data_IF_919515811324
#
_entry.id   IF_919515811324
#
_cell.length_a   1.000
_cell.length_b   1.000
_cell.length_c   1.000
_cell.angle_alpha   90.00
_cell.angle_beta   90.00
_cell.angle_gamma   90.00
#
_symmetry.space_group_name_H-M   'P 1'
#
loop_
_entity.id
_entity.type
_entity.pdbx_description
1 polymer ?
#
# COMPACT_ATOMS: atom_id res chain seq x y z
N UNK A 1 -9.25 6.77 9.36
CA UNK A 1 -8.51 7.91 10.41
C UNK A 1 -8.12 9.19 9.61
N UNK A 2 -7.26 9.13 8.50
CA UNK A 2 -6.89 10.22 7.67
C UNK A 2 -7.98 11.30 7.50
N UNK A 3 -9.22 11.08 6.84
CA UNK A 3 -10.25 11.76 7.16
C UNK A 3 -10.86 12.29 7.92
N UNK A 4 -10.83 11.98 9.43
CA UNK A 4 -10.90 12.36 10.72
C UNK A 4 -10.06 13.39 10.71
N UNK A 5 -8.88 13.13 10.46
CA UNK A 5 -7.55 14.52 11.00
C UNK A 5 -8.09 15.71 10.48
N UNK A 6 -8.53 15.33 8.97
CA UNK A 6 -8.30 16.77 8.22
C UNK A 6 -9.70 17.53 8.83
N UNK A 7 -10.56 16.78 9.49
CA UNK A 7 -12.00 17.64 10.04
C UNK A 7 -11.64 18.58 11.35
N UNK A 8 -10.34 18.94 11.63
CA UNK A 8 -9.94 19.91 12.34
C UNK A 8 -10.64 19.49 14.01
N UNK A 9 -11.20 18.89 14.16
CA UNK A 9 -12.13 18.17 15.27
C UNK A 9 -11.86 18.36 16.57
N UNK A 10 -11.97 19.20 17.82
CA UNK A 10 -10.92 19.77 18.76
C UNK A 10 -10.92 18.49 19.75
N UNK A 11 -11.73 17.82 19.79
CA UNK A 11 -11.60 16.58 20.36
C UNK A 11 -11.16 14.96 19.91
N UNK A 12 -10.08 15.67 18.74
CA UNK A 12 -9.96 14.40 18.04
C UNK A 12 -8.14 14.92 18.45
N UNK A 13 -7.87 14.07 19.47
CA UNK A 13 -6.05 14.35 19.67
C UNK A 13 -5.10 13.85 18.81
N UNK A 14 -5.59 12.05 18.96
CA UNK A 14 -4.56 11.68 18.18
C UNK A 14 -5.33 10.21 17.18
N UNK A 15 -4.57 10.12 15.63
CA UNK A 15 -5.00 9.22 15.34
C UNK A 15 -3.67 7.98 14.59
N UNK A 16 -4.02 6.97 14.01
CA UNK A 16 -3.24 6.25 13.19
C UNK A 16 -3.68 6.07 12.22
N UNK A 17 -3.35 6.73 10.76
CA UNK A 17 -3.75 6.15 9.71
C UNK A 17 -3.30 4.91 9.50
N UNK A 18 -3.27 3.67 8.86
CA UNK A 18 -2.72 2.51 8.53
C UNK A 18 -2.56 2.17 7.86
N UNK A 19 -2.05 1.52 6.67
CA UNK A 19 -2.18 2.03 4.97
C UNK A 19 -3.09 3.00 4.48
N UNK A 20 -2.88 4.08 4.38
CA UNK A 20 -4.01 5.17 4.04
C UNK A 20 -3.72 5.05 2.55
N UNK A 21 -4.97 4.94 1.77
CA UNK A 21 -4.83 5.53 0.72
C UNK A 21 -4.76 6.79 0.81
N UNK A 22 -4.34 7.66 -0.40
CA UNK A 22 -3.80 8.61 -1.10
C UNK A 22 -4.18 8.76 -2.20
N UNK A 23 -4.27 8.05 -3.75
CA UNK A 23 -4.85 8.33 -4.43
C UNK A 23 -5.40 6.79 -5.11
N UNK A 24 -5.68 6.44 -5.40
CA UNK A 24 -6.33 5.18 -5.92
C UNK A 24 -6.13 5.24 -7.27
N UNK A 25 -5.69 6.14 -8.42
CA UNK A 25 -5.23 5.86 -9.36
C UNK A 25 -3.59 5.93 -9.95
N UNK A 26 -2.74 6.96 -8.92
CA UNK A 26 -1.49 7.00 -8.71
C UNK A 26 -0.75 5.44 -7.85
N UNK A 27 -1.36 4.77 -7.10
CA UNK A 27 -0.94 3.49 -6.66
C UNK A 27 -1.09 3.14 -5.44
N UNK A 28 -2.29 3.71 -4.98
CA UNK A 28 -2.99 2.79 -3.79
C UNK A 28 -4.50 1.76 -4.91
N UNK A 29 -5.01 0.90 -3.99
CA UNK A 29 -5.66 -0.28 -4.32
C UNK A 29 -6.26 -0.50 -6.03
N UNK A 30 -6.06 0.63 -6.99
CA UNK A 30 -7.26 0.90 -7.93
C UNK A 30 -5.97 0.58 -9.25
N UNK A 31 -5.04 1.24 -9.17
CA UNK A 31 -4.06 1.22 -10.45
C UNK A 31 -2.46 1.60 -9.30
N UNK A 32 -1.81 1.17 -10.02
CA UNK A 32 -0.40 1.41 -10.05
C UNK A 32 0.18 2.48 -11.06
N UNK A 33 0.89 3.28 -10.95
CA UNK A 33 1.33 4.16 -11.83
C UNK A 33 -0.02 4.10 -13.37
N UNK A 34 -1.10 4.10 -13.05
CA UNK A 34 -2.04 3.88 -14.55
C UNK A 34 -2.51 2.66 -14.50
N UNK A 35 -2.02 1.44 -14.27
CA UNK A 35 -2.19 0.13 -14.81
C UNK A 35 -3.22 -0.17 -13.47
N UNK A 36 -4.17 -1.01 -13.92
CA UNK A 36 -5.79 -1.27 -13.39
C UNK A 36 -5.08 -2.83 -12.65
N UNK A 37 -5.24 -2.61 -11.46
CA UNK A 37 -4.65 -4.33 -10.68
C UNK A 37 -6.11 -4.89 -10.77
N UNK A 38 -5.90 -5.40 -11.43
CA UNK A 38 -7.66 -6.15 -12.32
C UNK A 38 -7.86 -7.04 -11.41
N UNK A 39 -7.34 -8.02 -10.84
CA UNK A 39 -7.46 -9.26 -10.40
C UNK A 39 -7.43 -8.68 -8.30
N UNK A 40 -7.36 -7.40 -7.81
CA UNK A 40 -7.47 -7.44 -6.73
C UNK A 40 -8.43 -6.61 -6.36
N UNK A 41 -9.16 -5.10 -7.70
CA UNK A 41 -10.09 -4.99 -7.55
C UNK A 41 -10.94 -4.98 -7.87
N UNK A 42 -11.18 -5.97 -9.01
CA UNK A 42 -11.98 -7.03 -9.21
C UNK A 42 -12.99 -7.90 -7.82
N UNK A 43 -11.78 -8.60 -6.59
CA UNK A 43 -12.36 -9.35 -5.84
C UNK A 43 -12.89 -8.27 -5.10
N UNK A 44 -11.82 -7.55 -4.70
CA UNK A 44 -12.51 -6.47 -3.62
C UNK A 44 -14.00 -5.91 -3.90
N UNK A 45 -14.45 -4.90 -5.37
CA UNK A 45 -15.63 -5.22 -5.96
C UNK A 45 -16.48 -5.50 -5.48
N UNK A 46 -16.80 -6.89 -5.50
CA UNK A 46 -17.70 -8.13 -5.44
C UNK A 46 -17.53 -8.57 -4.15
N UNK A 47 -16.63 -8.00 -3.05
CA UNK A 47 -17.25 -8.67 -1.75
C UNK A 47 -17.25 -7.10 -0.85
N UNK A 48 -16.49 -5.75 -1.22
CA UNK A 48 -16.70 -5.18 -0.62
C UNK A 48 -17.91 -3.69 -0.89
N UNK A 49 -17.85 -3.97 -1.90
CA UNK A 49 -18.60 -2.77 -2.93
C UNK A 49 -20.21 -3.49 -3.03
N UNK A 50 -20.49 -4.27 -2.66
CA UNK A 50 -22.08 -4.54 -2.35
C UNK A 50 -22.76 -3.85 -1.92
N UNK A 51 -24.33 -3.12 -2.46
CA UNK A 51 -25.04 -2.79 -1.82
C UNK A 51 -26.30 -2.99 -1.00
N UNK A 52 -26.48 -2.78 0.49
CA UNK A 52 -26.97 -3.06 1.40
C UNK A 52 -28.27 -2.27 1.61
N UNK A 53 -29.79 -2.53 1.19
CA UNK A 53 -30.58 -1.58 2.08
C UNK A 53 -30.72 -1.21 3.34
N UNK A 54 -30.19 -2.13 4.05
CA UNK A 54 -30.69 -2.33 5.19
C UNK A 54 -28.57 -2.35 6.38
N UNK A 55 -28.12 -2.28 7.26
CA UNK A 55 -27.48 -2.82 7.89
C UNK A 55 -27.30 -4.11 8.51
N UNK A 56 -26.59 -5.16 7.92
CA UNK A 56 -26.41 -6.74 7.98
C UNK A 56 -25.47 -6.92 9.26
N UNK A 57 -25.81 -7.69 9.82
CA UNK A 57 -24.90 -8.39 10.71
C UNK A 57 -23.80 -9.38 10.17
N UNK A 58 -24.00 -9.96 9.03
CA UNK A 58 -23.06 -10.89 7.95
C UNK A 58 -22.97 -10.51 6.55
N UNK A 59 -22.53 -10.23 6.40
CA UNK A 59 -21.96 -9.79 4.81
C UNK A 59 -21.37 -10.91 4.21
N UNK A 60 -21.73 -11.50 3.12
CA UNK A 60 -21.05 -12.97 2.61
C UNK A 60 -20.68 -12.38 1.25
N UNK A 61 -20.64 -10.71 0.54
CA UNK A 61 -20.38 -10.64 -0.37
C UNK A 61 -21.28 -10.95 -1.67
N UNK A 62 -20.53 -11.00 -2.75
CA UNK A 62 -21.30 -11.60 -3.94
C UNK A 62 -20.74 -12.71 -4.11
N UNK A 63 -21.58 -14.07 -4.35
CA UNK A 63 -20.44 -15.58 -4.63
C UNK A 63 -19.60 -14.93 -5.79
N UNK A 64 -18.44 -15.41 -5.25
CA UNK A 64 -16.96 -15.58 -6.21
C UNK A 64 -17.06 -16.39 -7.42
N UNK A 65 -17.39 -15.70 -8.70
CA UNK A 65 -17.43 -16.13 -10.24
C UNK A 65 -15.53 -16.71 -10.16
N UNK A 66 -14.69 -16.77 -9.47
CA UNK A 66 -13.34 -16.88 -9.79
C UNK A 66 -13.63 -18.47 -9.92
N UNK A 67 -12.68 -19.15 -10.32
CA UNK A 67 -12.63 -20.90 -10.34
C UNK A 67 -11.33 -20.66 -9.58
N UNK A 68 -10.80 -21.84 -9.03
CA UNK A 68 -9.90 -22.55 -8.28
C UNK A 68 -8.61 -22.29 -8.79
N UNK A 69 -8.26 -21.64 -10.10
CA UNK A 69 -7.51 -21.18 -10.36
C UNK A 69 -7.39 -19.66 -11.33
N UNK A 70 -7.14 -18.35 -10.29
CA UNK A 70 -7.46 -17.19 -10.51
C UNK A 70 -6.89 -16.55 -11.69
N UNK A 71 -5.58 -17.53 -11.91
CA UNK A 71 -4.73 -16.38 -12.82
C UNK A 71 -5.18 -17.25 -14.15
N UNK A 72 -5.43 -18.42 -14.24
CA UNK A 72 -6.14 -19.19 -15.70
C UNK A 72 -7.32 -18.33 -15.96
N UNK A 73 -8.34 -18.09 -15.22
CA UNK A 73 -9.69 -17.46 -14.78
C UNK A 73 -9.60 -15.82 -15.59
N UNK A 74 -8.82 -15.16 -15.33
CA UNK A 74 -8.54 -13.85 -15.50
C UNK A 74 -7.51 -13.65 -16.85
N UNK A 75 -7.08 -14.50 -17.16
CA UNK A 75 -6.21 -14.43 -18.61
C UNK A 75 -6.99 -14.15 -19.60
N UNK A 76 -7.81 -15.07 -19.61
CA UNK A 76 -8.88 -14.89 -21.00
C UNK A 76 -9.89 -13.62 -21.12
N UNK A 77 -10.33 -12.77 -19.81
CA UNK A 77 -11.11 -12.03 -19.73
C UNK A 77 -10.38 -10.32 -19.88
N UNK A 78 -11.53 -9.74 -20.07
CA UNK A 78 -11.34 -8.04 -20.62
C UNK A 78 -12.24 -7.59 -19.44
N UNK A 79 -11.89 -6.25 -18.70
CA UNK A 79 -12.72 -5.25 -18.28
C UNK A 79 -14.34 -5.42 -18.82
N UNK A 80 -14.73 -5.70 -19.53
CA UNK A 80 -15.87 -5.25 -20.13
C UNK A 80 -16.48 -6.99 -20.21
N UNK A 81 -16.03 -8.07 -20.20
CA UNK A 81 -16.69 -9.18 -20.07
C UNK A 81 -17.21 -9.48 -18.38
N UNK A 82 -15.88 -8.81 -17.41
CA UNK A 82 -15.83 -8.99 -16.34
C UNK A 82 -17.05 -8.38 -15.50
N UNK A 83 -17.63 -7.26 -16.32
CA UNK A 83 -18.54 -6.72 -16.54
C UNK A 83 -19.79 -6.95 -16.29
N UNK A 84 -19.78 -7.98 -17.65
CA UNK A 84 -21.33 -8.56 -17.88
C UNK A 84 -21.13 -9.65 -16.78
N UNK A 85 -20.26 -10.00 -16.16
CA UNK A 85 -20.56 -11.50 -15.05
C UNK A 85 -21.14 -10.85 -14.00
N UNK A 86 -20.92 -9.32 -13.69
CA UNK A 86 -21.80 -8.92 -12.36
C UNK A 86 -23.01 -7.83 -12.67
N UNK A 87 -24.21 -8.42 -11.34
CA UNK A 87 -24.71 -7.09 -11.53
C UNK A 87 -24.61 -5.59 -11.66
N UNK A 88 -25.67 -5.07 -12.55
CA UNK A 88 -25.42 -3.58 -12.83
C UNK A 88 -25.42 -2.36 -11.54
N UNK A 89 -25.56 -3.26 -10.55
CA UNK A 89 -25.76 -2.65 -9.51
C UNK A 89 -24.26 -2.12 -8.55
N UNK A 90 -22.96 -2.88 -9.28
CA UNK A 90 -22.67 -2.28 -9.01
C UNK A 90 -21.14 -1.31 -9.18
N UNK A 91 -21.96 -0.40 -8.89
CA UNK A 91 -21.54 1.41 -9.32
C UNK A 91 -20.04 1.42 -9.06
N UNK A 92 -19.15 1.11 -7.98
CA UNK A 92 -18.30 1.51 -8.07
C UNK A 92 -17.01 0.46 -9.01
N UNK A 93 -17.38 -0.42 -9.61
CA UNK A 93 -17.30 -1.35 -10.61
C UNK A 93 -17.20 -0.73 -11.96
N UNK A 94 -18.42 -0.23 -12.27
CA UNK A 94 -18.81 0.37 -13.62
C UNK A 94 -17.92 1.72 -13.35
N UNK A 95 -17.97 2.98 -12.42
CA UNK A 95 -17.22 3.90 -12.35
C UNK A 95 -16.06 4.07 -12.98
N UNK A 96 -14.99 2.82 -12.27
CA UNK A 96 -13.80 2.90 -12.51
C UNK A 96 -13.93 2.53 -14.30
N UNK A 97 -14.36 1.47 -14.62
CA UNK A 97 -14.20 1.48 -16.44
C UNK A 97 -14.44 2.64 -17.25
N UNK A 98 -15.49 3.93 -16.54
CA UNK A 98 -15.48 4.89 -17.26
C UNK A 98 -14.53 5.81 -16.93
N UNK A 99 -13.54 5.54 -16.27
CA UNK A 99 -12.77 6.36 -15.58
C UNK A 99 -10.96 6.29 -16.23
N UNK A 100 -10.71 5.21 -17.60
CA UNK A 100 -9.59 4.88 -17.65
C UNK A 100 -8.78 5.59 -17.48
N UNK A 101 -8.21 6.65 -17.31
CA UNK A 101 -7.23 7.84 -17.76
C UNK A 101 -7.46 8.85 -16.40
N UNK A 102 -6.40 9.12 -15.57
CA UNK A 102 -6.43 10.27 -14.53
C UNK A 102 -7.36 11.37 -14.93
N UNK A 103 -8.64 11.13 -14.67
CA UNK A 103 -9.26 12.54 -15.03
C UNK A 103 -9.72 13.31 -13.58
N UNK A 104 -10.86 14.16 -13.71
CA UNK A 104 -10.95 14.99 -12.48
C UNK A 104 -11.88 13.68 -11.52
N UNK A 105 -12.44 12.64 -11.80
CA UNK A 105 -13.16 11.50 -11.15
C UNK A 105 -11.90 10.71 -9.98
N UNK A 106 -10.76 10.96 -10.29
CA UNK A 106 -10.11 10.65 -9.44
C UNK A 106 -9.19 11.43 -8.65
N UNK A 107 -9.04 12.86 -8.98
CA UNK A 107 -8.45 13.91 -9.07
C UNK A 107 -9.43 14.14 -7.43
N UNK A 108 -11.09 14.33 -7.53
CA UNK A 108 -11.65 14.62 -6.26
C UNK A 108 -12.04 13.65 -5.46
N UNK A 109 -11.37 12.52 -5.57
CA UNK A 109 -11.00 11.06 -4.90
C UNK A 109 -9.54 11.13 -4.08
N UNK A 110 -9.33 12.11 -4.53
CA UNK A 110 -7.25 11.94 -4.17
C UNK A 110 -7.29 13.02 -2.52
N UNK A 111 -6.52 12.46 -1.59
CA UNK A 111 -6.54 13.21 -0.49
C UNK A 111 -5.60 14.04 -0.27
N UNK A 112 -4.28 13.73 -1.39
CA UNK A 112 -3.45 14.54 -1.35
C UNK A 112 -3.35 16.33 -1.40
N UNK A 113 -4.50 16.74 -1.95
CA UNK A 113 -4.43 18.21 -1.98
C UNK A 113 -5.19 18.83 -0.55
N UNK A 114 -5.63 18.10 0.39
CA UNK A 114 -6.05 18.06 1.61
C UNK A 114 -5.26 18.11 2.77
N UNK A 115 -3.97 17.42 2.31
CA UNK A 115 -2.85 17.52 3.85
C UNK A 115 -1.96 18.38 3.80
N UNK A 116 -3.17 19.18 4.53
CA UNK A 116 -2.77 20.57 5.24
C UNK A 116 -3.54 20.75 6.42
N UNK A 117 -2.48 21.53 7.37
CA UNK A 117 -3.16 22.36 9.02
C UNK A 117 -3.79 20.96 9.60
N UNK A 118 -3.23 19.93 9.48
CA UNK A 118 -3.47 18.75 10.64
C UNK A 118 -3.06 19.08 12.12
N UNK A 119 -3.74 19.19 12.56
CA UNK A 119 -4.08 19.67 14.26
C UNK A 119 -3.88 18.13 15.22
N UNK A 120 -4.54 17.09 15.31
CA UNK A 120 -4.50 16.27 16.07
C UNK A 120 -2.34 15.16 15.36
N UNK A 121 -2.43 14.56 17.05
CA UNK A 121 -1.31 14.06 16.42
C UNK A 121 -1.15 12.51 15.66
N UNK A 122 -0.24 12.64 14.80
CA UNK A 122 -0.97 11.31 13.93
C UNK A 122 0.40 10.15 13.48
N UNK A 123 -0.06 9.02 13.69
CA UNK A 123 1.31 8.00 13.66
C UNK A 123 0.72 6.99 12.13
N UNK A 124 1.35 7.62 11.03
CA UNK A 124 1.38 6.85 10.02
C UNK A 124 1.90 5.72 10.11
N UNK A 125 1.08 4.31 9.44
CA UNK A 125 1.80 2.94 9.47
C UNK A 125 1.80 2.43 8.17
N UNK A 126 2.94 1.71 7.63
CA UNK A 126 3.01 1.43 6.42
C UNK A 126 4.04 0.00 6.57
N UNK A 127 3.54 -0.74 5.26
CA UNK A 127 4.06 -1.96 4.97
C UNK A 127 4.85 -1.91 3.73
N UNK A 128 6.42 -2.17 4.16
CA UNK A 128 7.25 -2.46 2.79
C UNK A 128 6.97 -3.50 1.69
N UNK A 129 6.20 -4.58 1.83
CA UNK A 129 5.75 -5.71 1.17
C UNK A 129 4.03 -5.13 1.26
N UNK A 130 3.46 -3.96 1.54
CA UNK A 130 2.24 -3.84 1.46
C UNK A 130 1.64 -3.81 -0.33
N UNK A 131 1.21 -5.01 -1.05
CA UNK A 131 0.88 -4.73 -2.39
C UNK A 131 0.05 -3.55 -3.29
N UNK A 132 -1.11 -3.58 -1.74
CA UNK A 132 -2.12 -2.30 -2.12
C UNK A 132 -2.05 -1.17 -2.16
N UNK A 133 -1.09 -0.27 -0.70
CA UNK A 133 -1.30 0.69 -0.02
C UNK A 133 0.40 1.36 0.42
N UNK A 134 1.09 0.92 -0.66
CA UNK A 134 2.35 1.10 -0.55
C UNK A 134 2.52 2.75 -0.66
N UNK A 135 2.30 3.17 -1.58
CA UNK A 135 2.28 4.62 -2.04
C UNK A 135 1.58 5.66 -1.54
N UNK A 136 0.52 5.12 -0.85
CA UNK A 136 -0.65 6.69 0.42
C UNK A 136 0.37 6.36 1.32
N UNK A 137 0.77 5.26 2.38
CA UNK A 137 1.39 5.58 3.30
C UNK A 137 3.15 6.41 3.29
N UNK A 138 3.48 6.21 2.35
CA UNK A 138 5.08 6.70 2.03
C UNK A 138 4.73 8.45 1.75
N UNK A 139 3.37 8.73 0.82
CA UNK A 139 3.08 9.93 0.26
C UNK A 139 2.24 10.43 1.85
N UNK A 140 1.38 10.23 2.09
CA UNK A 140 0.96 10.84 3.38
C UNK A 140 1.85 11.09 4.51
N UNK A 141 2.83 10.62 4.69
CA UNK A 141 3.92 10.66 5.34
C UNK A 141 4.50 12.21 5.56
N UNK A 142 5.24 12.20 3.69
CA UNK A 142 5.77 13.08 2.90
C UNK A 142 5.05 14.51 2.94
N UNK A 143 3.68 14.24 2.68
CA UNK A 143 2.89 15.58 2.43
C UNK A 143 2.40 16.28 3.68
N UNK A 144 2.20 15.67 4.67
CA UNK A 144 1.97 16.12 6.09
C UNK A 144 3.66 16.90 6.71
N UNK A 145 4.29 15.92 6.23
CA UNK A 145 5.31 16.62 6.57
C UNK A 145 6.27 18.35 6.00
N UNK A 146 5.85 17.92 4.63
CA UNK A 146 5.93 19.38 3.95
C UNK A 146 4.93 20.77 4.46
N UNK A 147 3.43 19.80 4.05
CA UNK A 147 2.07 20.87 4.16
C UNK A 147 1.90 21.11 5.65
N UNK A 148 2.01 20.68 6.39
CA UNK A 148 1.53 20.46 8.14
C UNK A 148 2.84 20.76 9.14
N UNK A 149 4.46 21.54 9.05
CA UNK A 149 5.21 21.07 9.69
C UNK A 149 5.16 21.11 11.18
N UNK A 150 4.34 21.68 11.53
CA UNK A 150 3.81 21.99 12.81
C UNK A 150 3.11 20.76 13.40
N UNK A 151 2.59 19.92 12.78
CA UNK A 151 2.24 18.33 13.28
C UNK A 151 2.62 17.49 14.09
N UNK A 152 2.33 17.32 14.97
CA UNK A 152 3.29 15.88 16.03
C UNK A 152 2.82 14.40 14.84
N UNK A 153 3.91 14.35 13.84
CA UNK A 153 4.05 13.70 12.86
C UNK A 153 5.01 12.89 13.00
N UNK A 154 4.22 11.47 13.21
CA UNK A 154 5.13 9.52 13.72
C UNK A 154 4.91 8.52 12.16
N UNK A 155 5.99 8.10 11.95
CA UNK A 155 5.96 7.08 10.87
C UNK A 155 6.51 6.00 10.95
N UNK A 156 5.93 4.99 10.99
CA UNK A 156 6.57 3.57 11.16
C UNK A 156 6.04 2.66 9.86
N UNK A 157 7.15 2.23 9.24
CA UNK A 157 7.31 1.48 8.42
C UNK A 157 8.17 0.10 8.48
N UNK A 158 7.14 -0.85 8.33
CA UNK A 158 7.39 -2.04 9.16
C UNK A 158 7.56 -3.24 7.73
N UNK A 159 8.24 -4.11 7.83
CA UNK A 159 7.86 -4.92 6.69
C UNK A 159 6.72 -6.24 6.51
N UNK A 160 5.96 -5.87 6.95
CA UNK A 160 4.64 -5.77 6.33
C UNK A 160 3.72 -6.10 5.16
N UNK A 161 3.53 -7.38 5.13
CA UNK A 161 2.11 -7.26 4.24
C UNK A 161 0.85 -6.57 4.82
N UNK A 162 -0.09 -6.14 3.78
CA UNK A 162 -1.48 -5.52 4.49
C UNK A 162 -1.80 -5.85 5.07
N UNK A 163 -2.02 -5.11 6.52
CA UNK A 163 -2.78 -5.78 7.61
C UNK A 163 -1.97 -6.16 8.34
N UNK A 164 -0.57 -6.94 8.16
CA UNK A 164 0.75 -7.17 8.80
C UNK A 164 0.94 -6.86 10.00
N UNK A 165 0.94 -5.50 10.62
CA UNK A 165 1.35 -5.26 11.68
C UNK A 165 0.36 -5.69 13.28
N UNK A 166 -0.68 -5.95 12.83
CA UNK A 166 -1.85 -6.60 13.88
C UNK A 166 -2.47 -7.89 13.96
N UNK A 167 -1.20 -8.55 13.10
CA UNK A 167 -1.16 -10.32 12.83
C UNK A 167 -0.46 -10.95 13.71
N UNK A 168 -0.87 -11.46 14.86
CA UNK A 168 -0.36 -12.44 15.93
C UNK A 168 0.66 -13.52 15.33
N UNK A 169 1.89 -13.16 15.91
CA UNK A 169 3.14 -13.91 15.22
C UNK A 169 3.68 -13.55 14.09
N UNK A 170 3.56 -12.33 13.86
CA UNK A 170 3.94 -11.82 12.10
C UNK A 170 5.59 -11.69 12.31
N UNK A 171 6.47 -13.42 11.86
CA UNK A 171 7.94 -13.14 12.04
C UNK A 171 8.45 -13.58 10.63
N UNK A 172 7.48 -13.18 9.54
CA UNK A 172 8.19 -13.36 8.12
C UNK A 172 6.88 -13.49 7.00
N UNK A 173 7.21 -13.53 5.95
CA UNK A 173 6.19 -13.56 4.78
C UNK A 173 7.25 -14.29 4.15
N UNK A 174 6.44 -15.82 3.83
CA UNK A 174 7.10 -16.42 2.52
C UNK A 174 8.21 -16.91 3.17
N UNK A 175 9.22 -16.96 2.48
CA UNK A 175 10.68 -17.62 2.42
C UNK A 175 11.15 -16.62 3.14
N UNK A 176 10.76 -15.31 3.18
CA UNK A 176 11.50 -14.25 4.22
C UNK A 176 11.26 -14.64 5.96
N UNK A 177 12.63 -14.40 6.99
CA UNK A 177 12.02 -14.55 8.06
C UNK A 177 12.54 -13.05 8.62
N UNK A 178 12.18 -12.79 9.73
CA UNK A 178 12.47 -11.50 10.38
C UNK A 178 13.22 -11.64 11.39
N UNK A 179 13.44 -12.83 12.00
CA UNK A 179 13.40 -13.20 13.61
C UNK A 179 13.20 -12.93 14.71
N UNK A 180 11.78 -12.08 14.87
CA UNK A 180 11.70 -11.21 15.48
C UNK A 180 9.75 -10.99 15.31
N UNK A 181 9.06 -11.11 16.09
CA UNK A 181 7.22 -10.43 15.41
C UNK A 181 7.72 -9.19 16.01
N UNK A 182 6.84 -8.80 14.04
CA UNK A 182 7.24 -7.52 14.10
C UNK A 182 5.82 -6.62 14.65
N UNK A 183 5.01 -7.64 14.58
CA UNK A 183 3.31 -6.99 15.13
C UNK A 183 3.36 -7.15 16.59
N UNK A 184 3.63 -8.17 17.67
CA UNK A 184 4.16 -7.43 18.91
C UNK A 184 4.67 -6.38 19.12
N UNK A 185 6.10 -6.01 18.50
CA UNK A 185 6.69 -4.89 18.85
C UNK A 185 5.88 -3.50 18.25
N UNK A 186 5.13 -3.47 17.28
CA UNK A 186 4.70 -2.38 16.95
C UNK A 186 3.71 -2.66 18.13
N UNK A 187 2.78 -2.89 18.04
CA UNK A 187 1.88 -2.95 19.18
C UNK A 187 2.40 -2.47 20.32
N UNK A 188 2.74 -3.30 21.55
CA UNK A 188 3.97 -2.99 22.16
C UNK A 188 4.16 -1.73 22.72
N UNK A 189 5.37 -1.40 21.31
CA UNK A 189 6.63 -0.60 21.88
C UNK A 189 6.55 0.32 21.08
N UNK A 190 5.36 0.46 20.00
CA UNK A 190 5.41 2.22 19.34
C UNK A 190 3.66 2.71 19.62
N UNK A 191 3.00 1.46 19.01
CA UNK A 191 1.11 2.15 18.51
C UNK A 191 0.76 2.52 20.07
N UNK A 192 0.55 1.32 21.11
CA UNK A 192 0.65 1.76 22.37
C UNK A 192 0.84 2.50 23.48
N UNK A 193 2.27 2.96 23.19
CA UNK A 193 2.91 4.09 23.61
C UNK A 193 2.44 5.43 22.88
N UNK A 194 2.11 5.93 21.53
CA UNK A 194 1.78 6.82 21.25
C UNK A 194 0.30 7.03 21.49
N UNK A 195 -1.15 6.12 21.44
CA UNK A 195 -2.03 6.89 21.98
C UNK A 195 -2.10 7.03 23.45
N UNK A 196 -1.08 6.23 24.55
CA UNK A 196 -1.01 6.54 26.14
C UNK A 196 -0.20 8.09 25.91
N UNK A 197 0.53 8.38 25.68
CA UNK A 197 1.27 9.71 24.94
C UNK A 197 0.24 10.78 25.08
N UNK A 198 -0.30 10.68 24.31
CA UNK A 198 -1.20 12.18 23.35
C UNK A 198 -2.57 11.72 24.32
N UNK A 199 -2.71 10.61 24.42
CA UNK A 199 -4.52 10.75 25.02
C UNK A 199 -4.14 10.97 26.48
N UNK A 200 -3.59 10.03 27.46
CA UNK A 200 -3.44 9.96 28.74
C UNK A 200 -2.68 11.12 29.34
N UNK A 201 -1.79 11.36 28.54
CA UNK A 201 -0.35 12.43 28.90
C UNK A 201 0.88 11.62 29.64
N UNK A 202 1.08 10.26 29.13
CA UNK A 202 1.69 9.12 30.07
C UNK A 202 2.83 8.52 28.99
N UNK A 203 3.76 8.42 29.72
CA UNK A 203 5.15 7.65 29.07
C UNK A 203 6.18 8.67 28.70
N UNK A 204 6.82 8.09 27.27
CA UNK A 204 7.69 9.19 26.55
C UNK A 204 7.34 9.17 25.30
N UNK A 205 7.34 10.87 24.59
CA UNK A 205 7.15 11.06 23.33
C UNK A 205 7.69 9.63 22.83
N UNK A 206 6.69 9.14 21.80
CA UNK A 206 7.49 8.23 20.53
C UNK A 206 8.58 8.79 19.75
N UNK A 207 9.32 8.46 19.31
CA UNK A 207 10.13 8.75 18.30
C UNK A 207 9.86 9.27 17.16
N UNK A 208 10.18 10.07 16.22
CA UNK A 208 9.40 10.59 15.00
C UNK A 208 9.40 9.17 14.19
N UNK A 209 10.62 8.09 13.96
CA UNK A 209 10.02 7.05 12.80
C UNK A 209 10.88 6.28 13.17
N UNK A 210 10.16 5.42 12.68
CA UNK A 210 10.34 3.60 13.26
C UNK A 210 10.16 2.70 12.01
N UNK A 211 11.50 2.89 11.34
CA UNK A 211 11.77 1.86 10.22
C UNK A 211 12.18 0.37 10.67
N UNK A 212 11.75 -0.75 10.05
CA UNK A 212 12.23 -1.93 10.24
C UNK A 212 13.16 -2.11 9.03
N UNK A 213 14.64 -2.54 9.30
CA UNK A 213 15.66 -2.64 7.98
C UNK A 213 15.58 -4.36 8.01
N UNK A 214 14.71 -4.51 6.58
CA UNK A 214 14.43 -5.65 6.57
C UNK A 214 16.32 -7.01 5.77
N UNK A 215 17.34 -6.24 5.81
CA UNK A 215 18.17 -6.83 5.39
C UNK A 215 19.24 -6.69 6.67
N UNK A 216 18.92 -5.88 7.82
CA UNK A 216 19.76 -6.58 9.20
C UNK A 216 18.43 -6.97 9.99
N UNK A 217 17.66 -7.04 9.84
CA UNK A 217 16.17 -7.37 10.76
C UNK A 217 16.03 -6.97 11.91
N UNK A 218 16.17 -5.33 11.91
CA UNK A 218 17.05 -4.15 12.96
C UNK A 218 15.91 -3.23 12.74
N UNK A 219 14.60 -2.75 14.22
CA UNK A 219 14.24 -1.44 14.28
C UNK A 219 15.20 -0.71 14.05
N UNK A 220 15.27 0.55 13.30
CA UNK A 220 15.84 1.83 13.25
C UNK A 220 14.89 2.76 13.96
N UNK A 221 15.58 3.34 14.59
CA UNK A 221 14.60 5.27 14.89
C UNK A 221 15.46 6.16 14.71
N UNK A 222 14.86 7.14 13.61
CA UNK A 222 15.48 8.35 13.10
C UNK A 222 14.39 9.59 13.29
N UNK A 223 15.12 10.45 13.08
CA UNK A 223 14.31 12.12 13.54
C UNK A 223 13.12 11.98 11.38
N UNK A 224 13.79 11.64 10.31
CA UNK A 224 13.37 12.02 9.48
C UNK A 224 13.35 10.33 8.42
N UNK A 225 12.23 10.18 7.61
CA UNK A 225 12.47 8.95 6.82
C UNK A 225 11.86 9.63 5.29
N UNK A 226 12.93 9.45 4.41
CA UNK A 226 14.48 8.48 4.38
C UNK A 226 15.34 9.78 5.32
N UNK A 227 16.02 9.07 5.57
CA UNK A 227 17.39 10.03 6.18
C UNK A 227 17.84 10.85 5.49
N UNK A 228 18.27 12.19 5.98
CA UNK A 228 18.96 12.98 5.23
C UNK A 228 20.35 13.05 5.09
N UNK A 229 20.73 11.84 6.01
CA UNK A 229 22.47 11.44 5.75
C UNK A 229 22.60 10.88 4.51
N UNK A 230 21.66 9.99 3.81
CA UNK A 230 21.77 9.23 2.57
C UNK A 230 22.65 9.26 1.92
N UNK A 231 23.79 8.51 1.86
CA UNK A 231 24.83 8.71 0.27
C UNK A 231 23.79 8.30 -0.75
N UNK A 232 23.10 8.79 -1.87
CA UNK A 232 22.67 8.46 -2.98
C UNK A 232 23.36 8.21 -4.45
N UNK A 233 23.61 7.15 -4.55
CA UNK A 233 24.42 6.64 -5.86
C UNK A 233 23.85 6.12 -6.93
N UNK A 234 24.35 6.26 -8.24
CA UNK A 234 23.73 5.75 -9.39
C UNK A 234 24.29 4.66 -9.73
N UNK A 235 23.32 3.71 -10.05
CA UNK A 235 23.60 2.55 -10.74
C UNK A 235 23.25 2.32 -12.23
N UNK A 236 24.09 2.14 -13.12
CA UNK A 236 23.59 2.10 -14.15
C UNK A 236 23.62 0.43 -14.50
N UNK A 237 22.70 0.51 -15.71
CA UNK A 237 22.28 -0.60 -16.44
C UNK A 237 23.00 -0.89 -17.15
N UNK A 238 23.39 -2.24 -17.76
CA UNK A 238 24.67 -2.58 -18.90
C UNK A 238 24.29 -3.45 -19.92
N UNK A 239 24.76 -3.48 -21.16
CA UNK A 239 24.24 -4.06 -22.17
C UNK A 239 23.95 -5.79 -21.78
N UNK A 240 25.02 -6.23 -20.67
CA UNK A 240 24.71 -7.53 -20.89
C UNK A 240 23.74 -7.79 -19.95
N UNK A 241 22.96 -6.99 -19.11
CA UNK A 241 22.10 -7.89 -18.10
C UNK A 241 22.16 -7.04 -17.18
N UNK A 242 23.40 -6.63 -16.85
CA UNK A 242 24.13 -6.34 -14.69
C UNK A 242 24.02 -5.00 -14.85
N UNK A 243 24.46 -5.10 -13.61
CA UNK A 243 24.64 -3.30 -13.11
C UNK A 243 26.01 -3.23 -12.58
N UNK A 244 26.10 -1.90 -12.99
CA UNK A 244 27.29 -1.11 -12.53
C UNK A 244 27.38 0.20 -11.89
N UNK A 245 27.95 0.71 -11.32
CA UNK A 245 28.70 1.78 -10.34
C UNK A 245 29.22 2.94 -11.32
N UNK A 246 29.88 2.24 -12.43
CA UNK A 246 30.50 2.84 -13.87
C UNK A 246 29.23 2.98 -14.87
N UNK A 247 29.14 3.95 -15.66
CA UNK A 247 28.66 4.24 -16.78
C UNK A 247 28.80 3.56 -17.51
N UNK A 248 28.56 2.95 -18.45
CA UNK A 248 28.73 2.22 -19.89
C UNK A 248 29.36 3.13 -21.22
N UNK A 249 30.20 2.63 -21.83
CA UNK A 249 30.83 3.36 -22.81
C UNK A 249 29.92 3.00 -23.66
N UNK A 250 29.13 2.23 -24.03
CA UNK A 250 28.19 2.00 -24.81
C UNK A 250 27.66 3.12 -25.33
N UNK A 251 27.52 3.81 -26.55
CA UNK A 251 26.90 4.95 -26.64
C UNK A 251 24.97 4.45 -26.57
N UNK A 252 24.96 3.63 -26.65
CA UNK A 252 23.47 3.26 -27.61
C UNK A 252 23.68 1.61 -27.12
N UNK A 253 22.77 0.95 -26.19
CA UNK A 253 22.36 0.02 -25.93
C UNK A 253 20.78 -0.39 -25.38
N UNK A 254 20.29 -1.76 -26.00
CA UNK A 254 19.08 -1.95 -25.64
C UNK A 254 18.56 -3.11 -25.20
N UNK A 255 17.93 -3.86 -24.67
CA UNK A 255 17.50 -5.06 -24.43
C UNK A 255 15.67 -4.81 -25.19
N UNK A 256 15.02 -6.10 -25.68
CA UNK A 256 13.78 -6.15 -25.82
C UNK A 256 13.10 -7.40 -25.72
N UNK A 257 12.10 -7.80 -25.36
CA UNK A 257 11.21 -8.57 -24.83
C UNK A 257 10.10 -8.60 -25.25
N UNK A 258 9.12 -9.28 -25.46
CA UNK A 258 7.77 -9.50 -26.30
C UNK A 258 7.23 -9.74 -25.27
N UNK A 259 6.23 -8.55 -25.24
CA UNK A 259 4.89 -8.43 -23.95
C UNK A 259 3.40 -9.20 -24.71
N UNK A 260 3.49 -10.24 -24.75
CA UNK A 260 2.73 -11.18 -25.54
C UNK A 260 1.09 -11.46 -24.13
N UNK A 261 -0.10 -10.31 -24.56
CA UNK A 261 -0.79 -10.28 -23.63
C UNK A 261 -1.77 -11.53 -23.71
N UNK A 262 -1.73 -12.86 -24.71
CA UNK A 262 -2.23 -14.36 -24.71
C UNK A 262 -1.12 -14.89 -23.80
N UNK A 263 -0.02 -14.86 -22.88
CA UNK A 263 1.04 -15.47 -22.14
C UNK A 263 1.49 -14.42 -21.08
N UNK A 264 1.09 -13.59 -20.16
CA UNK A 264 0.94 -13.10 -19.79
C UNK A 264 1.93 -13.81 -18.18
N UNK A 265 3.13 -12.90 -18.00
CA UNK A 265 4.32 -13.21 -17.27
C UNK A 265 3.26 -13.30 -15.83
N UNK A 266 3.16 -15.00 -14.99
CA UNK A 266 2.68 -15.04 -13.57
C UNK A 266 3.30 -14.23 -12.78
N UNK A 267 2.91 -13.47 -11.96
CA UNK A 267 3.43 -12.78 -10.72
C UNK A 267 4.66 -14.01 -9.48
N UNK A 268 4.06 -15.23 -10.08
CA UNK A 268 4.90 -16.02 -8.63
C UNK A 268 4.88 -17.38 -9.84
N UNK A 269 5.19 -18.70 -9.39
CA UNK A 269 5.27 -19.87 -9.85
C UNK A 269 3.95 -20.76 -9.66
N UNK A 270 3.59 -20.05 -8.66
CA UNK A 270 2.10 -20.87 -8.30
C UNK A 270 1.03 -19.62 -8.12
N UNK A 271 0.62 -19.18 -9.02
CA UNK A 271 -0.36 -17.79 -9.90
C UNK A 271 -1.97 -18.17 -9.47
N UNK A 272 -1.98 -19.91 -9.24
CA UNK A 272 -3.96 -20.18 -8.53
C UNK A 272 -4.23 -18.74 -7.92
N UNK A 273 -4.02 -18.74 -6.74
CA UNK A 273 -4.46 -17.76 -5.77
C UNK A 273 -3.82 -16.59 -5.76
N UNK A 274 -4.78 -15.75 -5.18
CA UNK A 274 -4.03 -14.14 -4.80
C UNK A 274 -3.39 -14.20 -3.26
N UNK A 275 -1.73 -14.66 -3.43
CA UNK A 275 -0.84 -14.92 -2.04
C UNK A 275 0.00 -13.64 -1.73
N UNK A 276 0.05 -12.87 -0.78
CA UNK A 276 0.93 -12.09 -0.59
C UNK A 276 1.86 -12.26 -0.63
N UNK A 277 2.87 -13.32 -0.79
CA UNK A 277 4.10 -13.89 -0.56
C UNK A 277 5.03 -13.84 -1.84
N UNK A 278 4.25 -13.46 -2.81
CA UNK A 278 5.15 -12.86 -4.25
C UNK A 278 5.87 -11.91 -3.96
N UNK A 279 5.67 -10.68 -2.69
CA UNK A 279 6.70 -9.75 -2.84
C UNK A 279 8.10 -10.14 -2.51
N UNK A 280 8.11 -11.26 -1.18
CA UNK A 280 9.14 -11.90 -1.46
C UNK A 280 9.53 -13.29 -2.44
N UNK A 281 9.20 -13.14 -3.37
CA UNK A 281 9.69 -14.25 -4.02
C UNK A 281 10.44 -13.99 -5.39
N UNK A 282 11.36 -14.86 -5.84
CA UNK A 282 11.94 -14.22 -7.33
C UNK A 282 11.51 -14.58 -8.46
N UNK A 283 11.02 -13.49 -8.92
CA UNK A 283 10.19 -13.39 -9.91
C UNK A 283 11.33 -13.62 -11.22
#
# INVERSE_FOLDING_TARGET
>A
ATMAALSGHPALKAVSPQAPILDWFKGDDVHHNGALMLMDIYSFATYMFKDHDNPVTEDHGLPSPIGPDAYEWFQNKTPLSLTLALPDTLQFWNEILQHPDYDEYWVERSIEQHLHDIRPAILVVGGAYDTDDCYGALNTYKLIRKNSPETDLHFVYGSWSHGGWHDAGYEGLGTRKFGTDLSAYFMKNIEFPFFRFYLEGKGRRPEPVYAFASGSDQWQKTDVWPSDELDYKTIYLSSDGGLSFTASEDAESFASYVSDPASPVPFMADASSRDKTYMVENQ
#
